data_IF_743207414171
#
_entry.id   IF_743207414171
#
_cell.length_a   1.000
_cell.length_b   1.000
_cell.length_c   1.000
_cell.angle_alpha   90.00
_cell.angle_beta   90.00
_cell.angle_gamma   90.00
#
_symmetry.space_group_name_H-M   'P 1'
#
loop_
_entity.id
_entity.type
_entity.pdbx_description
1 polymer ?
#
# COMPACT_ATOMS: atom_id res chain seq x y z
N UNK A 1 -5.83 -84.94 -19.82
CA UNK A 1 -5.50 -83.54 -20.46
C UNK A 1 -5.86 -82.55 -19.64
N UNK A 2 -4.72 -81.82 -18.43
CA UNK A 2 -4.50 -80.74 -17.66
C UNK A 2 -4.90 -79.78 -18.19
N UNK A 3 -5.77 -78.66 -18.13
CA UNK A 3 -5.53 -77.24 -18.71
C UNK A 3 -4.26 -76.82 -18.49
N UNK A 4 -3.86 -75.81 -19.35
CA UNK A 4 -2.10 -75.59 -18.73
C UNK A 4 -2.60 -74.21 -17.71
N UNK A 5 -1.78 -73.89 -16.90
CA UNK A 5 -2.02 -72.81 -15.86
C UNK A 5 -2.15 -71.38 -16.13
N UNK A 6 -3.35 -70.64 -15.84
CA UNK A 6 -3.93 -69.36 -16.14
C UNK A 6 -2.58 -68.49 -15.87
N UNK A 7 -1.70 -68.06 -16.77
CA UNK A 7 -1.07 -66.76 -16.44
C UNK A 7 -1.59 -65.51 -16.17
N UNK A 8 -2.25 -65.10 -14.71
CA UNK A 8 -2.87 -64.11 -14.29
C UNK A 8 -1.79 -63.50 -13.23
N UNK A 9 -0.52 -63.97 -13.56
CA UNK A 9 0.49 -63.02 -12.96
C UNK A 9 1.30 -62.02 -13.98
N UNK A 10 1.57 -61.77 -14.98
CA UNK A 10 1.52 -60.92 -15.43
C UNK A 10 0.93 -59.52 -15.78
N UNK A 11 -0.42 -59.52 -16.07
CA UNK A 11 -0.90 -58.15 -15.75
C UNK A 11 -0.83 -57.30 -14.09
N UNK A 12 -0.86 -58.24 -12.81
CA UNK A 12 -0.99 -58.18 -11.59
C UNK A 12 0.16 -57.46 -11.14
N UNK A 13 1.46 -58.16 -11.59
CA UNK A 13 2.78 -57.63 -11.66
C UNK A 13 3.53 -55.93 -12.08
N UNK A 14 2.88 -56.04 -13.02
CA UNK A 14 2.69 -54.86 -14.26
C UNK A 14 1.60 -53.75 -13.10
N UNK A 15 0.79 -54.05 -12.85
CA UNK A 15 -0.19 -52.96 -12.06
C UNK A 15 0.61 -53.11 -10.99
N UNK A 16 0.93 -54.11 -10.16
CA UNK A 16 1.84 -53.45 -8.93
C UNK A 16 2.97 -52.58 -8.68
N UNK A 17 4.03 -52.88 -9.95
CA UNK A 17 5.08 -51.85 -10.22
C UNK A 17 4.96 -50.35 -10.81
N UNK A 18 3.49 -50.36 -11.25
CA UNK A 18 2.79 -49.48 -11.50
C UNK A 18 2.23 -48.58 -10.61
N UNK A 19 2.06 -49.20 -10.02
CA UNK A 19 1.39 -48.73 -8.03
C UNK A 19 2.92 -48.73 -7.65
N UNK A 20 3.94 -49.25 -7.24
CA UNK A 20 5.33 -48.50 -6.54
C UNK A 20 5.59 -47.45 -7.49
N UNK A 21 5.81 -47.16 -8.82
CA UNK A 21 6.06 -46.02 -9.33
C UNK A 21 5.42 -44.97 -8.99
N UNK A 22 4.31 -45.03 -8.99
CA UNK A 22 3.34 -44.16 -8.96
C UNK A 22 3.45 -43.62 -7.12
N UNK A 23 3.47 -44.44 -6.12
CA UNK A 23 3.85 -44.25 -4.59
C UNK A 23 5.09 -43.77 -4.76
N UNK A 24 6.35 -43.92 -5.29
CA UNK A 24 8.20 -43.51 -5.60
C UNK A 24 7.83 -42.30 -6.25
N UNK A 25 7.08 -41.51 -6.75
CA UNK A 25 6.92 -40.30 -7.22
C UNK A 25 6.96 -38.80 -6.24
N UNK A 26 8.03 -38.74 -5.95
CA UNK A 26 7.95 -37.79 -5.06
C UNK A 26 7.21 -36.32 -5.41
N UNK A 27 6.22 -36.55 -4.28
CA UNK A 27 5.03 -35.45 -4.59
C UNK A 27 5.61 -34.04 -4.68
N UNK A 28 5.37 -33.42 -5.47
CA UNK A 28 6.22 -31.93 -6.44
C UNK A 28 6.05 -30.75 -5.48
N UNK A 29 6.65 -30.62 -4.69
CA UNK A 29 6.26 -29.63 -3.65
C UNK A 29 6.01 -28.03 -4.19
N UNK A 30 5.03 -27.91 -4.82
CA UNK A 30 4.56 -26.88 -5.31
C UNK A 30 4.60 -26.27 -4.11
N UNK A 31 5.05 -24.55 -4.58
CA UNK A 31 5.37 -23.54 -3.57
C UNK A 31 5.68 -23.74 -2.21
N UNK A 32 6.72 -23.36 -1.84
CA UNK A 32 7.07 -23.54 -0.29
C UNK A 32 6.66 -22.54 0.36
N UNK A 33 5.60 -22.42 1.09
CA UNK A 33 5.00 -20.78 1.30
C UNK A 33 5.76 -20.46 2.91
N UNK A 34 6.23 -21.58 3.16
CA UNK A 34 6.97 -21.26 5.21
C UNK A 34 8.24 -20.33 4.36
N UNK A 35 9.07 -20.52 3.18
CA UNK A 35 9.96 -19.75 3.03
C UNK A 35 9.90 -18.00 2.85
N UNK A 36 8.46 -17.72 2.94
CA UNK A 36 7.95 -16.52 2.74
C UNK A 36 7.61 -15.61 4.27
N UNK A 37 7.93 -14.97 4.28
CA UNK A 37 7.42 -13.86 5.49
C UNK A 37 5.96 -13.90 5.46
N UNK A 38 4.54 -14.14 6.10
CA UNK A 38 3.39 -13.41 5.93
C UNK A 38 3.47 -11.77 6.89
N UNK A 39 2.38 -11.52 6.61
CA UNK A 39 2.26 -9.80 7.13
C UNK A 39 2.32 -9.69 8.70
N UNK A 40 1.74 -11.32 9.30
CA UNK A 40 2.05 -11.38 11.17
C UNK A 40 3.64 -11.49 11.50
N UNK A 41 4.31 -12.44 10.25
CA UNK A 41 5.84 -12.25 10.79
C UNK A 41 6.51 -11.19 10.38
N UNK A 42 6.20 -10.17 9.47
CA UNK A 42 6.22 -8.95 9.17
C UNK A 42 5.98 -7.80 10.25
N UNK A 43 7.01 -7.40 11.33
CA UNK A 43 6.73 -6.70 12.57
C UNK A 43 6.19 -5.57 12.16
N UNK A 44 6.69 -4.70 11.43
CA UNK A 44 6.04 -3.76 10.38
C UNK A 44 4.58 -3.58 9.93
N UNK A 45 4.33 -4.53 9.36
CA UNK A 45 3.26 -4.74 8.36
C UNK A 45 2.37 -5.24 9.07
N UNK A 46 2.62 -6.49 10.25
CA UNK A 46 1.40 -6.55 11.51
C UNK A 46 0.97 -5.50 12.19
N UNK A 47 1.91 -4.35 12.52
CA UNK A 47 1.96 -3.10 13.60
C UNK A 47 1.00 -2.14 12.90
N UNK A 48 1.68 -1.94 11.32
CA UNK A 48 0.62 -1.33 10.77
C UNK A 48 -0.64 -1.61 10.72
N UNK A 49 -1.13 -3.02 10.30
CA UNK A 49 -2.53 -3.65 10.19
C UNK A 49 -3.44 -3.72 10.63
N UNK A 50 -3.20 -3.95 12.34
CA UNK A 50 -3.73 -3.87 13.57
C UNK A 50 -4.30 -2.08 14.11
N UNK A 51 -3.17 -1.10 13.77
CA UNK A 51 -3.59 -0.18 14.35
C UNK A 51 -4.97 0.55 13.68
N UNK A 52 -5.11 0.94 14.98
CA UNK A 52 -6.67 2.16 15.17
C UNK A 52 -6.82 2.96 14.58
N UNK A 53 -7.83 3.63 13.85
CA UNK A 53 -8.06 4.43 13.10
C UNK A 53 -7.65 6.27 14.31
N UNK A 54 -6.93 7.30 13.83
CA UNK A 54 -6.82 8.57 14.71
C UNK A 54 -5.56 8.47 15.48
N UNK A 55 -4.14 7.93 14.68
CA UNK A 55 -3.00 7.63 15.36
C UNK A 55 -2.32 9.25 14.82
N UNK A 56 -2.68 10.31 14.95
CA UNK A 56 -1.71 11.25 14.65
C UNK A 56 -2.22 12.33 15.90
N UNK A 57 -1.01 12.54 16.99
CA UNK A 57 -1.80 13.00 17.94
C UNK A 57 -1.07 14.99 18.01
N UNK A 58 -1.03 15.07 17.07
CA UNK A 58 -0.96 17.28 16.35
C UNK A 58 -1.18 17.23 15.70
N UNK A 59 -1.85 19.04 16.07
CA UNK A 59 -2.41 19.61 14.70
C UNK A 59 -1.30 19.96 13.79
N UNK A 60 -2.03 20.11 12.50
CA UNK A 60 -0.87 20.42 11.11
C UNK A 60 -0.63 21.82 11.34
N UNK A 61 0.38 22.81 11.52
CA UNK A 61 0.10 24.28 11.05
C UNK A 61 1.18 24.18 9.58
N UNK A 62 0.46 24.97 8.49
CA UNK A 62 0.51 25.03 7.39
C UNK A 62 1.57 26.28 7.30
N UNK A 63 2.50 26.48 6.24
CA UNK A 63 2.93 27.96 5.81
C UNK A 63 2.76 27.39 4.31
N UNK A 64 3.71 28.87 3.65
CA UNK A 64 3.86 28.60 2.02
C UNK A 64 5.07 28.98 2.28
N UNK A 65 6.28 28.01 1.53
CA UNK A 65 7.26 28.42 1.53
C UNK A 65 7.82 29.58 0.47
N UNK A 66 8.62 30.24 0.47
CA UNK A 66 9.20 31.44 -0.52
C UNK A 66 9.02 30.82 -1.95
N UNK A 67 9.68 29.36 -1.90
CA UNK A 67 9.68 28.44 -3.40
C UNK A 67 8.07 28.25 -3.73
N UNK A 68 7.30 28.74 -3.39
CA UNK A 68 5.33 28.25 -3.65
C UNK A 68 5.17 27.27 -3.44
N UNK A 69 6.08 26.46 -2.51
CA UNK A 69 5.34 25.21 -1.99
C UNK A 69 4.27 25.38 -0.90
N UNK A 70 3.60 24.23 -0.56
CA UNK A 70 3.19 24.67 0.81
C UNK A 70 3.44 23.45 1.57
N UNK A 71 4.43 23.65 2.97
CA UNK A 71 4.99 23.25 3.78
C UNK A 71 3.79 23.07 5.08
N UNK A 72 3.84 22.22 5.45
CA UNK A 72 3.32 21.83 6.91
C UNK A 72 4.00 21.18 8.12
N UNK A 73 4.20 21.74 8.85
CA UNK A 73 5.16 21.09 10.11
C UNK A 73 3.86 20.44 11.40
N UNK A 74 4.19 19.10 11.19
CA UNK A 74 3.90 18.75 12.45
C UNK A 74 4.85 18.27 13.86
N UNK A 75 5.04 18.97 14.89
CA UNK A 75 5.32 18.89 15.83
C UNK A 75 4.84 17.96 17.33
N UNK A 76 5.01 17.25 17.77
CA UNK A 76 4.38 16.68 18.96
C UNK A 76 5.21 16.44 19.86
N UNK A 77 4.97 15.69 21.15
CA UNK A 77 5.94 15.91 22.55
C UNK A 77 6.74 14.55 22.16
N UNK A 78 6.16 13.45 21.90
CA UNK A 78 6.89 12.17 21.72
C UNK A 78 8.35 11.88 20.30
N UNK A 79 7.90 13.10 19.35
CA UNK A 79 8.63 12.71 18.43
C UNK A 79 9.63 14.19 18.52
N UNK A 80 10.94 13.95 18.73
CA UNK A 80 11.85 14.36 18.49
C UNK A 80 12.30 15.56 17.16
N UNK A 81 12.13 15.12 16.27
CA UNK A 81 12.29 15.35 14.75
C UNK A 81 10.55 15.85 14.15
N UNK A 82 9.76 17.05 14.47
CA UNK A 82 9.10 17.45 13.31
C UNK A 82 8.82 16.99 12.06
N UNK A 83 7.59 16.88 11.76
CA UNK A 83 7.53 15.89 10.31
C UNK A 83 7.11 17.36 9.25
N UNK A 84 7.65 17.67 8.40
CA UNK A 84 7.60 18.37 6.99
C UNK A 84 7.27 17.56 6.02
N UNK A 85 5.54 18.33 5.95
CA UNK A 85 4.59 17.95 4.56
C UNK A 85 4.74 19.49 3.68
N UNK A 86 5.68 18.96 2.22
CA UNK A 86 5.41 19.16 1.04
C UNK A 86 4.14 19.13 -0.07
N UNK A 87 3.80 19.90 -0.24
CA UNK A 87 2.43 19.82 -1.28
C UNK A 87 2.93 20.67 -2.58
N UNK A 88 2.77 20.19 -3.75
CA UNK A 88 3.36 20.57 -4.96
C UNK A 88 2.61 19.99 -6.39
N UNK A 89 2.37 20.38 -6.83
CA UNK A 89 1.64 20.32 -8.27
C UNK A 89 2.77 19.76 -9.70
N UNK A 90 1.76 19.10 -10.04
CA UNK A 90 2.88 18.28 -11.46
C UNK A 90 2.04 18.13 -12.90
N UNK A 91 2.85 18.93 -13.88
CA UNK A 91 1.69 18.51 -15.10
C UNK A 91 1.79 17.17 -15.78
N UNK A 92 0.47 16.84 -16.48
CA UNK A 92 -0.47 17.84 -16.58
C UNK A 92 -1.35 18.34 -15.49
N UNK A 93 -1.88 17.04 -14.65
CA UNK A 93 -2.72 17.56 -13.22
C UNK A 93 -2.38 16.13 -12.50
N UNK A 94 -0.74 15.98 -11.71
CA UNK A 94 -0.75 15.42 -10.93
C UNK A 94 -0.26 15.91 -9.52
N UNK A 95 -0.73 15.98 -8.51
CA UNK A 95 -0.79 16.17 -7.04
C UNK A 95 0.51 15.66 -6.33
N UNK A 96 1.71 16.29 -5.97
CA UNK A 96 2.93 15.07 -5.26
C UNK A 96 2.81 15.86 -3.64
N UNK A 97 2.06 14.89 -2.73
CA UNK A 97 2.71 14.80 -1.29
C UNK A 97 3.61 14.34 -1.14
N UNK A 98 4.90 14.85 -0.44
CA UNK A 98 6.26 14.17 0.07
C UNK A 98 6.03 14.63 2.18
N UNK A 99 6.30 14.35 2.69
CA UNK A 99 6.46 13.66 3.92
C UNK A 99 7.57 13.34 4.44
N UNK A 100 8.38 13.94 5.29
CA UNK A 100 10.11 13.59 5.48
C UNK A 100 9.80 14.44 6.93
N UNK A 101 11.02 13.72 7.95
CA UNK A 101 11.36 14.54 9.37
C UNK A 101 12.09 15.46 8.84
N UNK A 102 12.22 16.71 9.95
CA UNK A 102 13.27 17.39 9.62
C UNK A 102 14.50 16.98 10.35
N UNK A 103 15.41 17.52 9.28
CA UNK A 103 16.79 17.39 9.16
C UNK A 103 17.52 18.62 9.69
N UNK A 104 16.96 19.74 9.76
CA UNK A 104 17.97 20.97 10.20
C UNK A 104 18.74 20.71 11.28
N UNK A 105 18.25 20.11 12.53
CA UNK A 105 18.91 20.33 13.44
C UNK A 105 20.27 18.98 13.76
N UNK A 106 20.58 17.91 12.04
CA UNK A 106 21.09 16.73 12.67
C UNK A 106 22.30 16.66 11.74
N UNK A 107 23.47 15.94 12.88
CA UNK A 107 25.15 16.23 12.01
C UNK A 107 25.51 15.35 12.40
N UNK A 108 26.36 14.01 11.44
CA UNK A 108 25.49 14.42 10.15
C UNK A 108 24.12 13.51 10.19
N UNK A 109 23.08 14.49 9.19
CA UNK A 109 21.92 14.20 9.08
C UNK A 109 22.30 12.69 8.78
N UNK A 110 21.70 11.40 9.13
CA UNK A 110 21.35 9.89 8.59
C UNK A 110 19.53 10.53 8.11
N UNK A 111 19.25 10.68 6.81
CA UNK A 111 18.28 10.71 6.29
C UNK A 111 17.63 9.34 5.57
N UNK A 112 16.25 9.61 5.60
CA UNK A 112 15.32 8.27 4.93
C UNK A 112 15.85 8.37 3.52
N UNK A 113 15.84 7.47 3.16
CA UNK A 113 15.77 6.92 1.66
C UNK A 113 14.79 7.86 0.57
N UNK A 114 15.77 8.34 -0.02
CA UNK A 114 14.75 9.04 -1.03
C UNK A 114 14.82 8.09 -2.66
N UNK A 115 14.01 7.92 -3.19
CA UNK A 115 14.34 6.83 -4.65
C UNK A 115 15.01 7.33 -5.56
N UNK A 116 16.46 7.63 -6.03
CA UNK A 116 16.97 8.23 -6.69
C UNK A 116 16.53 7.82 -8.45
N UNK A 117 16.35 8.37 -9.37
CA UNK A 117 16.99 8.21 -10.97
C UNK A 117 15.22 7.76 -11.62
N UNK A 118 14.48 7.07 -10.83
CA UNK A 118 13.31 6.90 -11.61
C UNK A 118 12.65 8.00 -11.88
N UNK A 119 12.34 9.50 -11.43
CA UNK A 119 12.02 10.39 -11.78
C UNK A 119 12.63 11.85 -12.39
N UNK A 120 13.91 11.31 -13.28
CA UNK A 120 14.93 12.41 -13.59
C UNK A 120 13.64 13.91 -13.81
N UNK A 121 14.28 15.24 -13.30
CA UNK A 121 14.04 16.42 -13.25
C UNK A 121 12.46 16.48 -12.70
N UNK A 122 12.52 16.22 -11.93
CA UNK A 122 10.56 16.16 -10.83
C UNK A 122 10.56 17.42 -10.12
N UNK A 123 11.91 17.97 -9.75
CA UNK A 123 12.14 19.25 -8.77
C UNK A 123 11.74 20.86 -10.19
N UNK A 124 12.36 20.47 -11.54
CA UNK A 124 12.43 21.15 -12.37
C UNK A 124 10.93 21.43 -13.50
N UNK A 125 10.41 20.08 -12.35
CA UNK A 125 8.34 20.10 -13.45
C UNK A 125 7.45 20.50 -12.11
N UNK A 126 7.88 20.98 -11.12
CA UNK A 126 6.96 20.88 -10.20
C UNK A 126 6.11 22.52 -10.10
N UNK A 127 5.11 22.73 -10.41
CA UNK A 127 4.23 24.40 -10.25
C UNK A 127 4.31 24.60 -8.81
N UNK A 128 4.32 25.80 -9.07
CA UNK A 128 3.81 26.70 -7.48
C UNK A 128 2.25 26.80 -7.29
N UNK A 129 1.74 25.85 -6.43
CA UNK A 129 0.84 26.32 -5.43
C UNK A 129 0.29 28.07 -5.08
N UNK A 130 -1.24 28.54 -5.84
CA UNK A 130 -1.50 28.77 -5.01
C UNK A 130 -1.38 29.63 -3.92
N UNK A 131 -1.67 30.34 -2.90
CA UNK A 131 -1.64 30.91 -1.27
C UNK A 131 -3.21 30.04 -0.76
N UNK A 132 -2.66 29.33 -0.38
CA UNK A 132 -3.89 28.12 0.59
C UNK A 132 -4.84 28.99 1.36
N UNK A 133 -6.32 29.70 1.09
CA UNK A 133 -7.61 30.12 1.82
C UNK A 133 -6.97 29.64 3.19
N UNK A 134 -7.08 29.61 3.71
CA UNK A 134 -7.43 29.30 5.59
C UNK A 134 -8.08 30.00 6.12
N UNK A 135 -9.00 28.86 7.08
CA UNK A 135 -10.43 29.21 7.75
C UNK A 135 -10.77 28.23 8.70
N UNK A 136 -10.87 28.23 10.19
CA UNK A 136 -11.53 27.58 11.26
C UNK A 136 -10.62 25.82 10.86
N UNK A 137 -9.02 25.87 10.96
CA UNK A 137 -8.27 24.67 10.65
C UNK A 137 -8.73 24.04 9.70
N UNK A 138 -9.20 24.28 8.54
CA UNK A 138 -8.81 24.22 7.30
C UNK A 138 -8.29 25.21 6.28
N UNK A 139 -7.58 24.48 5.26
CA UNK A 139 -6.73 25.05 4.12
C UNK A 139 -7.22 24.48 2.77
N UNK A 140 -7.41 25.71 1.92
CA UNK A 140 -8.18 25.38 0.61
C UNK A 140 -7.10 25.80 -0.72
N UNK A 141 -6.75 25.03 -1.65
CA UNK A 141 -5.66 25.42 -2.67
C UNK A 141 -6.16 24.73 -4.01
N UNK A 142 -6.43 25.78 -4.53
CA UNK A 142 -6.49 25.61 -6.22
C UNK A 142 -6.05 24.81 -7.14
N UNK A 143 -6.15 23.63 -7.37
CA UNK A 143 -5.34 22.82 -8.12
C UNK A 143 -5.08 23.18 -9.68
N UNK A 144 -6.22 23.21 -10.30
CA UNK A 144 -6.74 23.51 -11.66
C UNK A 144 -8.00 23.74 -11.83
N UNK A 145 -8.58 23.96 -12.95
CA UNK A 145 -9.90 25.25 -13.18
C UNK A 145 -10.84 23.65 -12.28
N UNK A 146 -10.69 23.10 -12.46
CA UNK A 146 -11.82 21.94 -11.80
C UNK A 146 -11.61 21.20 -10.90
N UNK A 147 -10.65 21.32 -10.01
CA UNK A 147 -10.16 20.70 -9.00
C UNK A 147 -9.49 21.77 -7.52
N UNK A 148 -10.21 21.46 -6.27
CA UNK A 148 -9.51 21.86 -5.04
C UNK A 148 -8.70 20.84 -4.54
N UNK A 149 -7.75 21.12 -3.85
CA UNK A 149 -7.30 20.55 -2.07
C UNK A 149 -7.66 21.64 -1.53
N UNK A 150 -7.99 20.40 -0.30
CA UNK A 150 -8.65 20.69 0.93
C UNK A 150 -7.96 20.06 1.92
N UNK A 151 -6.94 20.81 2.72
CA UNK A 151 -6.29 20.15 3.66
C UNK A 151 -6.80 20.70 5.34
N UNK A 152 -7.05 19.67 5.92
CA UNK A 152 -7.61 19.44 7.54
C UNK A 152 -6.97 19.76 8.27
N UNK A 153 -6.49 20.36 9.39
CA UNK A 153 -5.38 20.51 10.07
C UNK A 153 -5.53 19.15 11.51
N UNK A 154 -6.57 19.44 11.61
CA UNK A 154 -6.85 18.64 12.75
C UNK A 154 -8.68 17.64 12.79
N UNK A 155 -8.40 16.65 12.90
CA UNK A 155 -7.64 15.30 12.56
C UNK A 155 -6.51 15.68 10.88
N UNK A 156 -5.64 15.71 10.97
CA UNK A 156 -5.04 15.65 9.09
C UNK A 156 -5.47 15.17 8.11
N UNK A 157 -6.07 15.76 7.47
CA UNK A 157 -6.70 15.12 6.26
C UNK A 157 -6.78 15.97 5.19
N UNK A 158 -5.76 15.34 4.05
CA UNK A 158 -5.96 16.04 2.21
C UNK A 158 -6.81 15.58 1.36
N UNK A 159 -7.87 16.01 1.21
CA UNK A 159 -9.14 15.80 -0.25
C UNK A 159 -9.05 16.40 -1.19
N UNK A 160 -8.71 15.86 -2.31
CA UNK A 160 -9.13 16.50 -3.97
C UNK A 160 -10.46 16.22 -4.18
N UNK A 161 -10.88 17.45 -4.46
CA UNK A 161 -12.41 17.37 -4.63
C UNK A 161 -12.83 18.52 -6.06
N UNK A 162 -14.30 18.21 -6.56
CA UNK A 162 -14.44 19.03 -7.77
C UNK A 162 -14.08 20.44 -7.40
N UNK A 163 -14.07 21.10 -7.59
CA UNK A 163 -14.25 22.82 -7.37
C UNK A 163 -15.52 23.13 -7.39
N UNK A 164 -16.44 22.97 -8.47
CA UNK A 164 -18.10 23.30 -8.95
C UNK A 164 -18.96 22.70 -7.57
N UNK A 165 -18.72 20.87 -7.52
CA UNK A 165 -19.53 20.39 -6.78
C UNK A 165 -19.38 20.21 -5.42
N UNK A 166 -18.19 20.50 -4.66
CA UNK A 166 -17.09 20.05 -4.06
C UNK A 166 -17.11 18.38 -3.53
N UNK A 167 -17.52 17.45 -4.33
CA UNK A 167 -17.90 16.26 -4.31
C UNK A 167 -15.91 16.03 -4.42
N UNK A 168 -15.82 14.73 -3.57
CA UNK A 168 -14.58 14.24 -3.46
C UNK A 168 -13.84 13.41 -3.92
N UNK A 169 -13.23 13.29 -4.80
CA UNK A 169 -12.76 12.84 -5.97
C UNK A 169 -11.43 11.32 -5.24
N UNK A 170 -10.66 11.75 -4.31
CA UNK A 170 -9.73 11.14 -3.43
C UNK A 170 -9.03 12.11 -2.38
N UNK A 171 -8.98 11.24 -1.30
CA UNK A 171 -8.69 11.36 -0.02
C UNK A 171 -7.46 10.61 0.96
N UNK A 172 -6.69 11.39 1.25
CA UNK A 172 -5.25 10.84 2.10
C UNK A 172 -5.32 10.91 3.35
N UNK A 173 -5.44 9.81 4.51
CA UNK A 173 -5.96 10.17 5.77
C UNK A 173 -6.81 10.34 6.18
N UNK A 174 -8.26 9.56 4.86
CA UNK A 174 -9.70 10.21 5.60
C UNK A 174 -9.85 9.14 6.43
N UNK A 175 -9.31 7.63 6.89
CA UNK A 175 -9.83 7.10 8.05
C UNK A 175 -8.61 7.13 9.40
N UNK A 176 -7.77 8.05 9.15
CA UNK A 176 -6.98 8.21 10.51
C UNK A 176 -5.72 6.96 10.44
N UNK A 177 -5.25 6.70 9.39
CA UNK A 177 -4.32 5.59 9.20
C UNK A 177 -3.07 6.32 8.84
N UNK A 178 -2.34 6.94 8.86
CA UNK A 178 -1.51 8.04 8.65
C UNK A 178 -0.54 7.47 10.19
N UNK A 179 0.77 6.97 9.57
CA UNK A 179 1.39 7.10 10.96
C UNK A 179 2.89 6.81 10.44
N UNK A 180 3.75 7.66 10.93
CA UNK A 180 5.02 7.78 10.50
C UNK A 180 6.46 7.17 12.14
N UNK A 181 6.74 5.98 11.57
CA UNK A 181 7.42 5.77 12.64
C UNK A 181 8.75 6.43 12.99
N UNK A 182 9.32 7.44 13.81
CA UNK A 182 10.32 8.67 13.74
C UNK A 182 11.43 7.68 13.72
N UNK A 183 12.63 8.09 13.31
CA UNK A 183 14.29 7.31 12.93
C UNK A 183 14.73 7.87 14.31
N UNK A 184 15.36 6.70 14.72
CA UNK A 184 15.80 6.81 16.21
C UNK A 184 17.61 6.68 15.73
N UNK A 185 18.25 7.31 16.65
CA UNK A 185 20.02 7.43 16.12
C UNK A 185 20.11 6.39 17.03
N UNK A 186 19.79 6.03 18.39
CA UNK A 186 20.37 4.65 18.70
C UNK A 186 19.14 4.21 20.15
N UNK A 187 19.42 2.45 20.34
CA UNK A 187 18.33 1.70 21.01
C UNK A 187 18.56 1.86 21.96
N UNK A 188 17.13 2.34 23.08
CA UNK A 188 17.29 2.33 24.33
C UNK A 188 17.64 0.46 24.92
N UNK A 189 18.49 0.76 25.97
CA UNK A 189 18.97 -0.39 26.48
C UNK A 189 18.41 -1.56 26.62
N UNK A 190 17.38 -1.55 27.44
CA UNK A 190 15.83 -2.12 27.14
C UNK A 190 15.40 -2.91 25.95
N UNK A 191 15.50 -2.22 25.08
CA UNK A 191 14.36 -2.58 24.01
C UNK A 191 15.51 -3.69 22.39
N UNK A 192 15.12 -4.84 22.59
CA UNK A 192 16.07 -5.48 21.42
C UNK A 192 14.78 -4.92 20.05
N UNK A 193 15.70 -4.84 18.60
CA UNK A 193 14.73 -4.24 17.72
C UNK A 193 15.06 -5.38 16.56
N UNK A 194 15.72 -6.50 16.82
CA UNK A 194 16.32 -7.40 15.90
C UNK A 194 15.34 -8.17 15.27
N UNK A 195 15.38 -8.67 13.99
CA UNK A 195 14.25 -9.30 13.38
C UNK A 195 14.56 -10.57 12.83
N UNK A 196 14.52 -12.23 13.39
CA UNK A 196 14.42 -13.50 12.70
C UNK A 196 13.70 -13.77 12.38
N UNK A 197 14.55 -13.95 10.90
CA UNK A 197 13.70 -15.28 10.12
C UNK A 197 14.55 -16.51 9.74
N UNK A 198 14.14 -17.99 9.96
CA UNK A 198 14.74 -18.67 9.29
C UNK A 198 16.35 -18.53 9.99
N UNK A 199 17.09 -18.64 9.16
CA UNK A 199 18.58 -18.60 9.46
C UNK A 199 19.26 -17.13 9.52
N UNK A 200 18.27 -16.41 8.89
CA UNK A 200 18.62 -15.06 8.94
C UNK A 200 18.65 -14.05 10.34
N UNK A 201 19.33 -13.39 10.74
CA UNK A 201 18.80 -11.95 11.62
C UNK A 201 18.79 -10.60 11.37
N UNK A 202 17.85 -10.01 11.04
CA UNK A 202 18.31 -8.54 10.91
C UNK A 202 18.70 -7.63 12.15
N UNK A 203 19.49 -7.20 12.33
CA UNK A 203 20.06 -6.49 13.10
C UNK A 203 18.72 -5.09 13.63
N UNK A 204 18.68 -4.50 12.97
CA UNK A 204 17.91 -3.23 12.33
C UNK A 204 18.26 -2.05 13.00
N UNK A 205 19.15 -1.65 12.59
CA UNK A 205 19.64 -0.90 13.79
C UNK A 205 19.32 0.91 14.15
N UNK A 206 18.56 1.00 13.39
CA UNK A 206 17.56 2.06 13.50
C UNK A 206 16.03 2.36 13.73
N UNK A 207 15.79 0.37 14.32
CA UNK A 207 14.65 0.16 14.87
C UNK A 207 13.43 0.51 14.04
N UNK A 208 12.73 0.63 14.45
CA UNK A 208 10.85 1.02 13.56
C UNK A 208 11.02 2.60 12.83
N UNK A 209 11.04 2.11 11.21
CA UNK A 209 10.97 3.31 10.36
C UNK A 209 9.52 3.29 9.30
N UNK A 210 8.95 2.63 9.71
CA UNK A 210 7.77 2.47 8.51
C UNK A 210 7.20 4.05 8.65
N UNK A 211 6.26 3.74 7.44
CA UNK A 211 5.25 4.74 6.66
C UNK A 211 3.94 4.13 6.61
N UNK A 212 3.13 4.35 7.09
CA UNK A 212 1.62 3.92 6.62
C UNK A 212 0.87 5.17 6.49
N UNK A 213 -0.72 5.00 5.49
CA UNK A 213 -1.10 6.04 5.21
C UNK A 213 -2.01 4.81 4.30
N UNK A 214 -3.46 5.82 4.73
CA UNK A 214 -4.78 5.37 4.09
C UNK A 214 -4.67 6.75 2.73
N UNK A 215 -5.46 5.80 1.56
CA UNK A 215 -5.85 6.72 0.31
C UNK A 215 -7.20 6.10 0.30
N UNK A 216 -8.56 6.43 -0.22
CA UNK A 216 -10.01 6.80 -0.87
C UNK A 216 -10.43 7.17 -1.71
N UNK A 217 -10.42 6.40 -2.97
CA UNK A 217 -11.25 6.53 -3.85
C UNK A 217 -12.84 6.17 -3.92
N UNK A 218 -12.80 7.95 -3.85
CA UNK A 218 -14.32 8.10 -4.34
C UNK A 218 -15.08 7.81 -5.63
N UNK A 219 -16.39 7.34 -5.28
CA UNK A 219 -16.99 6.71 -6.66
C UNK A 219 -16.01 6.32 -7.80
N UNK A 220 -15.06 5.22 -7.02
CA UNK A 220 -13.97 4.11 -7.56
C UNK A 220 -14.73 2.51 -7.03
N UNK A 221 -15.20 1.80 -8.41
CA UNK A 221 -15.62 0.08 -7.60
C UNK A 221 -14.09 -0.62 -8.04
N UNK A 222 -13.39 -0.47 -8.78
CA UNK A 222 -12.12 -1.00 -9.36
C UNK A 222 -10.99 -0.34 -9.29
N UNK A 223 -9.49 -0.86 -8.41
CA UNK A 223 -8.11 -0.40 -8.70
C UNK A 223 -7.53 -1.48 -9.55
N UNK A 224 -6.50 -1.13 -10.04
CA UNK A 224 -5.85 -2.09 -11.11
C UNK A 224 -4.48 -1.08 -10.66
N UNK A 225 -3.32 -2.06 -11.61
CA UNK A 225 -1.76 -1.87 -11.12
C UNK A 225 -1.22 -3.06 -9.87
N UNK A 226 -0.55 -2.25 -9.69
CA UNK A 226 0.63 -3.53 -8.48
C UNK A 226 1.13 -4.10 -8.75
N UNK A 227 1.59 -4.37 -10.26
CA UNK A 227 2.44 -5.76 -10.43
C UNK A 227 3.90 -5.35 -10.08
N UNK A 228 4.62 -6.89 -9.26
CA UNK A 228 4.08 -7.95 -10.01
C UNK A 228 3.12 -9.39 -9.42
N UNK A 229 2.14 -9.99 -9.85
CA UNK A 229 1.47 -11.15 -8.63
C UNK A 229 0.58 -12.38 -9.51
N UNK A 230 0.70 -13.48 -8.73
CA UNK A 230 0.24 -14.39 -9.57
C UNK A 230 -1.37 -14.37 -9.51
N UNK A 231 -2.40 -12.68 -10.03
CA UNK A 231 -3.65 -13.05 -9.99
C UNK A 231 -4.24 -13.22 -11.13
N UNK A 232 -5.12 -13.51 -11.68
CA UNK A 232 -5.72 -14.01 -12.97
C UNK A 232 -6.19 -12.76 -13.38
N UNK A 233 -6.88 -12.37 -12.42
CA UNK A 233 -8.01 -10.89 -12.43
C UNK A 233 -7.20 -9.56 -12.81
N UNK A 234 -6.87 -8.62 -13.37
CA UNK A 234 -6.65 -7.59 -13.21
C UNK A 234 -7.15 -6.34 -12.36
N UNK A 235 -8.25 -6.84 -11.79
CA UNK A 235 -9.03 -5.54 -11.12
C UNK A 235 -8.42 -6.40 -9.70
N UNK A 236 -7.98 -5.66 -8.68
CA UNK A 236 -7.11 -5.87 -7.42
C UNK A 236 -8.43 -6.15 -6.54
N UNK A 237 -8.07 -7.97 -5.37
CA UNK A 237 -9.34 -8.32 -4.82
C UNK A 237 -9.24 -7.53 -3.29
N UNK A 238 -10.21 -7.11 -2.59
CA UNK A 238 -10.31 -6.92 -1.55
C UNK A 238 -9.38 -7.49 -0.41
N UNK A 239 -8.27 -7.07 0.18
CA UNK A 239 -7.49 -7.73 1.19
C UNK A 239 -8.14 -7.76 2.79
N UNK A 240 -9.31 -7.07 2.81
CA UNK A 240 -9.36 -7.28 4.37
C UNK A 240 -11.21 -6.27 4.00
N UNK A 241 -11.86 -7.20 5.15
CA UNK A 241 -13.60 -6.53 4.71
C UNK A 241 -14.48 -7.68 4.82
N UNK A 242 -16.15 -7.45 4.99
CA UNK A 242 -16.74 -8.54 5.14
C UNK A 242 -16.52 -9.19 3.61
N UNK A 243 -16.44 -11.09 3.69
CA UNK A 243 -16.44 -12.02 2.68
C UNK A 243 -14.79 -12.10 2.77
N UNK A 244 -13.74 -11.50 3.13
CA UNK A 244 -12.76 -11.58 3.73
C UNK A 244 -12.06 -11.92 5.25
N UNK A 245 -12.13 -13.36 5.36
CA UNK A 245 -11.58 -14.22 6.79
C UNK A 245 -10.37 -13.92 6.75
N UNK A 246 -9.32 -14.64 5.53
CA UNK A 246 -7.98 -14.28 6.06
C UNK A 246 -7.10 -14.20 4.51
N UNK A 247 -6.86 -13.03 4.54
CA UNK A 247 -6.18 -12.76 3.26
C UNK A 247 -4.95 -11.76 3.95
N UNK A 248 -3.50 -12.05 2.89
CA UNK A 248 -2.51 -11.26 2.97
C UNK A 248 -2.55 -9.63 2.28
N UNK A 249 -2.02 -9.01 2.35
CA UNK A 249 -1.99 -7.86 1.81
C UNK A 249 -1.21 -8.07 0.24
N UNK A 250 -1.18 -7.08 -0.70
CA UNK A 250 -0.42 -7.69 -2.14
C UNK A 250 0.78 -6.88 -1.71
N UNK A 251 2.00 -7.54 -1.80
CA UNK A 251 3.04 -7.06 -1.61
C UNK A 251 3.77 -7.04 -2.95
N UNK A 252 4.80 -6.15 -2.59
CA UNK A 252 5.43 -5.45 -3.28
C UNK A 252 6.78 -5.01 -2.72
N UNK A 253 8.02 -6.39 -2.94
CA UNK A 253 9.12 -6.78 -2.99
C UNK A 253 9.65 -7.98 -3.85
N UNK A 254 10.50 -7.60 -4.66
CA UNK A 254 11.01 -8.25 -5.60
C UNK A 254 11.29 -9.73 -5.22
N UNK A 255 11.24 -10.54 -5.46
CA UNK A 255 10.88 -11.88 -4.57
C UNK A 255 11.62 -13.21 -6.12
N UNK A 256 12.78 -14.09 -5.63
CA UNK A 256 12.84 -15.53 -6.45
C UNK A 256 11.69 -15.81 -6.05
N UNK A 257 10.34 -16.91 -7.06
CA UNK A 257 9.57 -17.35 -6.31
C UNK A 257 9.46 -18.65 -7.43
N UNK A 258 9.85 -19.53 -6.70
CA UNK A 258 9.82 -20.74 -7.71
C UNK A 258 8.19 -21.37 -7.57
N UNK A 259 7.72 -21.70 -8.58
CA UNK A 259 6.54 -22.32 -8.58
C UNK A 259 4.88 -21.45 -8.19
N UNK A 260 5.11 -20.92 -8.59
CA UNK A 260 4.11 -19.49 -8.16
C UNK A 260 2.65 -19.70 -7.91
N UNK A 261 2.24 -19.62 -6.76
CA UNK A 261 0.81 -20.02 -7.07
C UNK A 261 0.04 -18.95 -7.59
N UNK A 262 -1.34 -19.27 -8.16
CA UNK A 262 -2.18 -18.75 -8.69
C UNK A 262 -3.68 -17.67 -7.96
N UNK A 263 -4.03 -16.30 -8.09
CA UNK A 263 -5.18 -16.22 -7.46
C UNK A 263 -4.19 -15.54 -5.52
N UNK A 264 -3.00 -15.25 -5.87
CA UNK A 264 -2.19 -14.91 -4.74
C UNK A 264 -2.28 -13.02 -4.63
N UNK A 265 -1.93 -12.39 -3.57
CA UNK A 265 -1.74 -11.25 -3.38
C UNK A 265 0.12 -10.88 -3.28
N UNK A 266 0.48 -12.34 -3.01
CA UNK A 266 2.45 -12.62 -2.72
C UNK A 266 2.94 -11.87 -4.04
N UNK A 267 3.82 -11.25 -3.38
CA UNK A 267 4.88 -10.77 -4.53
C UNK A 267 5.73 -11.57 -5.11
N UNK A 268 5.99 -11.45 -6.59
CA UNK A 268 6.69 -11.82 -7.38
C UNK A 268 8.14 -11.03 -7.97
N UNK A 269 8.74 -11.12 -8.75
CA UNK A 269 10.01 -10.79 -9.40
C UNK A 269 10.43 -9.20 -9.80
N UNK A 270 8.83 -8.59 -10.05
CA UNK A 270 9.10 -7.13 -10.54
C UNK A 270 8.19 -6.62 -9.12
N UNK A 271 8.19 -5.10 -9.10
CA UNK A 271 7.57 -4.40 -8.20
C UNK A 271 7.31 -2.75 -8.93
N UNK A 272 5.99 -2.71 -9.25
CA UNK A 272 5.67 -1.49 -9.91
C UNK A 272 4.91 -0.66 -8.92
N UNK A 273 5.30 0.39 -8.02
CA UNK A 273 4.46 1.38 -7.44
C UNK A 273 3.71 2.26 -8.02
N UNK A 274 3.11 2.14 -9.34
CA UNK A 274 1.71 2.40 -9.70
C UNK A 274 0.57 2.09 -9.48
N UNK A 275 -0.30 2.66 -9.76
CA UNK A 275 -2.12 2.13 -9.78
C UNK A 275 -2.14 3.04 -10.82
N UNK A 276 -2.87 2.33 -11.23
CA UNK A 276 -4.45 3.11 -12.64
C UNK A 276 -5.75 3.03 -11.83
N UNK A 277 -6.49 4.14 -11.50
CA UNK A 277 -7.66 3.94 -11.78
C UNK A 277 -8.36 3.88 -12.85
N UNK A 278 -9.37 3.00 -13.24
CA UNK A 278 -10.37 3.03 -13.99
C UNK A 278 -11.52 3.68 -13.34
N UNK A 279 -12.20 4.49 -13.79
CA UNK A 279 -13.80 4.67 -13.33
C UNK A 279 -13.76 4.63 -14.87
N UNK A 280 -14.58 3.54 -15.31
CA UNK A 280 -15.21 3.28 -16.26
C UNK A 280 -16.65 3.96 -16.25
N UNK A 281 -16.33 5.27 -16.60
CA UNK A 281 -17.58 6.02 -17.35
C UNK A 281 -17.58 5.79 -18.88
N UNK A 282 -18.01 4.38 -19.13
CA UNK A 282 -18.30 4.06 -20.20
C UNK A 282 -20.03 3.38 -19.67
N UNK A 283 -20.74 4.10 -19.54
CA UNK A 283 -22.01 3.88 -20.03
C UNK A 283 -22.07 3.35 -21.18
N UNK A 284 -21.46 2.25 -21.31
CA UNK A 284 -21.76 1.26 -22.70
C UNK A 284 -23.73 1.44 -22.81
N UNK A 285 -23.93 2.14 -24.08
CA UNK A 285 -25.27 3.06 -23.93
C UNK A 285 -26.12 1.85 -23.61
N UNK A 286 -27.51 1.80 -22.59
CA UNK A 286 -28.55 1.56 -22.50
C UNK A 286 -29.33 2.61 -22.27
N UNK A 287 -30.56 3.65 -22.94
CA UNK A 287 -30.95 4.68 -22.04
C UNK A 287 -31.44 4.78 -21.06
N UNK A 288 -32.12 6.14 -20.60
CA UNK A 288 -32.06 6.55 -19.37
C UNK A 288 -32.98 5.88 -18.46
N UNK A 289 -33.26 5.17 -17.89
CA UNK A 289 -33.93 4.55 -16.77
C UNK A 289 -34.07 5.23 -15.62
N UNK A 290 -35.04 5.46 -14.92
CA UNK A 290 -35.71 6.69 -13.43
C UNK A 290 -34.66 7.01 -12.49
N UNK A 291 -34.22 7.70 -12.03
CA UNK A 291 -33.60 8.12 -10.92
C UNK A 291 -34.45 7.38 -9.73
N UNK A 292 -34.16 6.25 -9.13
CA UNK A 292 -34.50 5.53 -7.82
C UNK A 292 -34.04 6.76 -6.92
N UNK A 293 -34.08 7.51 -5.78
CA UNK A 293 -33.81 8.24 -4.63
C UNK A 293 -33.43 6.63 -3.83
N UNK A 294 -32.21 6.84 -2.90
CA UNK A 294 -31.63 5.72 -2.00
C UNK A 294 -30.56 5.09 -2.45
N UNK A 295 -29.97 5.21 -2.81
CA UNK A 295 -28.51 4.32 -2.58
C UNK A 295 -27.29 4.53 -2.04
N UNK A 296 -26.88 3.91 -1.23
CA UNK A 296 -25.24 4.05 -0.15
C UNK A 296 -24.33 4.23 -1.56
N UNK A 297 -23.50 5.39 -1.25
CA UNK A 297 -22.07 5.19 -2.32
C UNK A 297 -20.84 4.13 -1.50
N UNK A 298 -21.24 3.18 -2.32
CA UNK A 298 -20.00 2.04 -1.78
C UNK A 298 -18.42 2.87 -2.57
N UNK A 299 -17.70 3.25 -1.08
CA UNK A 299 -16.51 4.22 -0.87
C UNK A 299 -15.42 2.50 -0.91
N UNK A 300 -14.65 2.68 -1.71
CA UNK A 300 -13.15 1.55 -1.75
C UNK A 300 -12.43 2.39 -1.12
N UNK A 301 -11.20 1.78 0.22
CA UNK A 301 -10.27 2.63 0.23
C UNK A 301 -9.20 1.62 0.67
N UNK A 302 -7.82 1.78 0.52
CA UNK A 302 -6.70 1.44 0.71
C UNK A 302 -5.35 1.97 1.42
N UNK A 303 -4.89 1.04 2.69
CA UNK A 303 -3.88 1.41 3.42
C UNK A 303 -2.59 0.96 2.67
N UNK A 304 -1.32 1.66 2.46
CA UNK A 304 -0.28 1.39 1.92
C UNK A 304 0.69 1.89 3.31
N UNK A 305 1.44 0.66 3.18
CA UNK A 305 2.68 0.40 4.57
C UNK A 305 3.97 0.21 3.80
N UNK A 306 4.68 1.39 4.02
CA UNK A 306 6.32 1.07 3.53
C UNK A 306 7.60 1.57 4.10
N UNK A 307 8.45 0.86 3.86
CA UNK A 307 9.66 0.42 4.47
C UNK A 307 11.00 0.07 3.35
N UNK A 308 11.41 1.26 3.26
CA UNK A 308 12.89 1.83 2.66
C UNK A 308 12.70 0.89 1.27
N UNK A 309 12.81 -0.62 1.38
CA UNK A 309 12.74 -1.52 -0.12
C UNK A 309 11.46 -2.50 -0.29
N UNK A 310 10.74 -2.18 0.69
CA UNK A 310 9.31 -3.24 0.60
C UNK A 310 8.26 -2.53 0.94
N UNK A 311 7.06 -2.40 0.25
CA UNK A 311 5.85 -2.27 0.40
C UNK A 311 4.53 -3.13 0.31
N UNK A 312 3.74 -3.09 1.42
CA UNK A 312 2.55 -3.35 1.53
C UNK A 312 1.07 -2.81 1.44
N UNK A 313 0.36 -3.60 0.52
CA UNK A 313 -0.78 -2.66 0.49
C UNK A 313 -2.38 -3.72 0.54
N UNK A 314 -2.89 -2.58 1.95
CA UNK A 314 -4.15 -3.68 2.29
C UNK A 314 -5.56 -2.74 1.49
N UNK A 315 -5.95 -3.37 0.52
CA UNK A 315 -7.25 -2.93 -0.39
C UNK A 315 -8.53 -3.29 0.64
N UNK A 316 -9.32 -2.27 1.23
CA UNK A 316 -10.85 -2.52 2.21
C UNK A 316 -11.77 -2.07 1.08
N UNK A 317 -12.81 -2.70 1.19
CA UNK A 317 -13.87 -2.36 0.67
C UNK A 317 -14.93 -2.29 1.98
N UNK A 318 -15.87 -1.03 1.87
CA UNK A 318 -16.77 -0.79 2.97
C UNK A 318 -17.84 -0.91 2.47
N UNK A 319 -19.11 -1.73 3.15
CA UNK A 319 -20.49 -1.89 2.86
C UNK A 319 -21.13 -0.05 3.04
#
# INVERSE_FOLDING_TARGET
>A
MDPPPRRLAAPLLLLLLLLLLAAASPAARAWKKDEFRNCNQTPFCKRARIRAPHSLDAPLSLAVSPDGFISAEQSHPSRWRPLVLRLSALPPHALRLQIDEDYSTATPPHRRFHVPDVLPDLEARTLHLPEPKTAAGVSTVALSSDLDVVVKHDPFELTVRRAGSGDPVLSFNSHGLFDFEPMRESKPEDETWEEHFRSHTDKRPRGPQSITFDVSFYGAHFVYGLPEHGSTSLALRPTRGPGVEESEPYRLFNLDVFEYLHESPFGLYGSIQRRCRSMCLHQVGMGPLPRRTGGSTHCGWLRLVSLMHSSLLVLSQRM
#
